data_IF_545194339962
#
_entry.id   IF_545194339962
#
_cell.length_a   1.000
_cell.length_b   1.000
_cell.length_c   1.000
_cell.angle_alpha   90.00
_cell.angle_beta   90.00
_cell.angle_gamma   90.00
#
_symmetry.space_group_name_H-M   'P 1'
#
loop_
_entity.id
_entity.type
_entity.pdbx_description
1 polymer ?
#
# COMPACT_ATOMS: atom_id res chain seq x y z
N UNK A 1 1.06 1.78 -46.86
CA UNK A 1 2.02 1.37 -45.96
C UNK A 1 0.98 0.70 -44.68
N UNK A 2 1.22 -0.62 -44.04
CA UNK A 2 0.84 -1.01 -43.70
C UNK A 2 1.45 -0.68 -42.17
N UNK A 3 1.26 -0.11 -40.82
CA UNK A 3 1.72 0.62 -40.03
C UNK A 3 1.94 -0.06 -38.77
N UNK A 4 3.76 -0.44 -38.83
CA UNK A 4 4.13 -1.31 -38.01
C UNK A 4 4.09 -1.60 -36.48
N UNK A 5 3.56 -2.17 -35.81
CA UNK A 5 3.38 -2.30 -34.64
C UNK A 5 4.41 -2.56 -33.70
N UNK A 6 5.00 -1.92 -32.51
CA UNK A 6 5.65 -1.75 -31.93
C UNK A 6 5.96 -3.10 -30.71
N UNK A 7 4.82 -3.75 -30.59
CA UNK A 7 4.78 -5.25 -30.25
C UNK A 7 3.68 -5.32 -30.17
N UNK A 8 3.16 -6.95 -29.81
CA UNK A 8 1.82 -6.91 -29.87
C UNK A 8 0.89 -6.91 -28.47
N UNK A 9 2.18 -6.53 -27.15
CA UNK A 9 1.81 -6.62 -26.51
C UNK A 9 1.44 -4.48 -26.12
N UNK A 10 2.03 -4.23 -27.09
CA UNK A 10 2.06 -2.39 -27.00
C UNK A 10 0.92 -1.74 -28.04
N UNK A 11 -0.18 -0.62 -26.91
CA UNK A 11 -0.99 -0.61 -27.85
C UNK A 11 -0.68 0.93 -28.85
N UNK A 12 0.67 0.89 -29.39
CA UNK A 12 1.35 1.64 -29.69
C UNK A 12 2.44 1.08 -31.33
N UNK A 13 2.63 2.00 -32.03
CA UNK A 13 3.26 1.86 -33.46
C UNK A 13 4.99 2.37 -33.17
N UNK A 14 5.55 1.26 -33.84
CA UNK A 14 7.37 1.78 -33.35
C UNK A 14 7.67 3.26 -33.90
N UNK A 15 6.71 4.41 -34.51
CA UNK A 15 7.37 5.19 -35.08
C UNK A 15 6.63 6.26 -34.09
N UNK A 16 5.36 6.25 -32.81
CA UNK A 16 4.89 6.86 -31.85
C UNK A 16 5.83 6.59 -30.65
N UNK A 17 6.39 5.49 -30.77
CA UNK A 17 7.47 4.76 -29.73
C UNK A 17 8.71 5.78 -29.88
N UNK A 18 9.40 5.58 -31.17
CA UNK A 18 10.48 6.40 -31.24
C UNK A 18 10.25 8.01 -31.14
N UNK A 19 9.36 8.37 -30.99
CA UNK A 19 8.73 9.79 -31.17
C UNK A 19 9.07 10.21 -29.39
N UNK A 20 8.12 9.50 -28.61
CA UNK A 20 7.94 9.53 -27.53
C UNK A 20 9.74 9.38 -26.56
N UNK A 21 10.24 8.51 -27.26
CA UNK A 21 11.74 8.34 -26.66
C UNK A 21 12.58 9.67 -26.95
N UNK A 22 12.19 10.51 -28.02
CA UNK A 22 12.88 11.36 -28.55
C UNK A 22 12.93 12.47 -27.64
N UNK A 23 11.07 12.92 -27.69
CA UNK A 23 10.49 14.01 -26.45
C UNK A 23 11.40 14.11 -25.31
N UNK A 24 11.62 12.21 -24.48
CA UNK A 24 12.49 12.45 -23.52
C UNK A 24 13.95 12.41 -23.33
N UNK A 25 14.50 13.00 -24.46
CA UNK A 25 15.86 13.24 -25.04
C UNK A 25 16.96 11.81 -24.92
N UNK A 26 16.21 10.37 -25.70
CA UNK A 26 16.55 9.27 -26.09
C UNK A 26 17.07 9.72 -27.37
N UNK A 27 17.91 9.39 -27.81
CA UNK A 27 18.20 9.83 -29.24
C UNK A 27 19.11 8.01 -30.15
N UNK A 28 19.16 7.19 -29.07
CA UNK A 28 19.39 6.16 -29.65
C UNK A 28 18.46 5.41 -30.83
N UNK A 29 19.26 4.00 -31.35
CA UNK A 29 17.91 3.46 -31.73
C UNK A 29 17.35 2.41 -31.24
N UNK A 30 15.82 2.35 -32.26
CA UNK A 30 14.57 2.28 -31.87
C UNK A 30 14.57 0.47 -32.96
N UNK A 31 14.11 -0.29 -33.06
CA UNK A 31 13.29 -1.27 -33.60
C UNK A 31 12.51 -2.14 -32.71
N UNK A 32 11.77 -3.38 -33.36
CA UNK A 32 10.80 -4.33 -33.17
C UNK A 32 11.69 -5.17 -31.75
N UNK A 33 12.77 -5.27 -32.52
CA UNK A 33 13.83 -6.16 -31.56
C UNK A 33 14.16 -5.92 -30.14
N UNK A 34 14.45 -4.23 -30.43
CA UNK A 34 14.69 -3.45 -29.06
C UNK A 34 13.68 -3.73 -27.78
N UNK A 35 12.01 -3.71 -29.13
CA UNK A 35 10.63 -3.16 -27.71
C UNK A 35 10.84 -5.17 -27.53
N UNK A 36 10.93 -5.77 -28.05
CA UNK A 36 11.04 -7.48 -27.81
C UNK A 36 12.01 -7.87 -26.67
N UNK A 37 12.88 -7.34 -26.81
CA UNK A 37 14.14 -7.57 -25.19
C UNK A 37 13.83 -7.12 -24.56
N UNK A 38 13.17 -5.28 -24.36
CA UNK A 38 12.65 -4.59 -23.47
C UNK A 38 11.81 -5.48 -22.26
N UNK A 39 10.73 -5.98 -23.39
CA UNK A 39 9.17 -5.98 -22.98
C UNK A 39 9.57 -7.70 -22.33
N UNK A 40 10.62 -8.56 -22.86
CA UNK A 40 11.23 -9.84 -22.46
C UNK A 40 11.71 -9.78 -20.84
N UNK A 41 11.66 -8.46 -20.54
CA UNK A 41 12.56 -8.38 -18.97
C UNK A 41 12.04 -7.39 -18.22
N UNK A 42 10.81 -6.28 -18.98
CA UNK A 42 10.31 -5.61 -17.93
C UNK A 42 8.66 -5.53 -18.35
N UNK A 43 7.68 -5.93 -16.91
CA UNK A 43 6.40 -5.93 -17.29
C UNK A 43 6.12 -4.62 -17.98
N UNK A 44 5.13 -5.02 -18.89
CA UNK A 44 4.54 -4.28 -20.38
C UNK A 44 3.84 -2.94 -19.71
N UNK A 45 3.09 -3.42 -18.98
CA UNK A 45 2.41 -2.23 -17.84
C UNK A 45 2.97 -1.29 -17.09
N UNK A 46 4.45 -1.36 -16.50
CA UNK A 46 5.45 -0.55 -15.91
C UNK A 46 6.37 -0.13 -16.85
N UNK A 47 6.67 -0.41 -18.49
CA UNK A 47 7.09 0.18 -19.61
C UNK A 47 6.31 1.13 -20.08
N UNK A 48 5.00 1.14 -20.32
CA UNK A 48 4.18 1.81 -20.97
C UNK A 48 3.69 3.31 -19.62
N UNK A 49 4.13 2.55 -18.25
CA UNK A 49 3.94 3.56 -16.95
C UNK A 49 5.15 4.49 -17.45
N UNK A 50 5.96 4.00 -16.92
CA UNK A 50 7.28 5.00 -17.36
C UNK A 50 7.19 5.59 -18.28
N UNK A 51 6.73 5.23 -19.69
CA UNK A 51 6.40 5.70 -21.06
C UNK A 51 5.70 7.13 -20.82
N UNK A 52 5.09 6.96 -19.43
CA UNK A 52 4.06 8.14 -19.67
C UNK A 52 4.76 9.30 -19.06
N UNK A 53 5.47 8.53 -17.83
CA UNK A 53 5.81 9.49 -16.85
C UNK A 53 7.22 10.30 -16.70
N UNK A 54 8.02 9.82 -17.58
CA UNK A 54 9.30 10.04 -18.60
C UNK A 54 9.16 11.77 -18.67
N UNK A 55 7.81 12.06 -19.39
CA UNK A 55 8.02 13.77 -19.82
C UNK A 55 8.18 14.56 -18.35
N UNK A 56 7.71 14.18 -17.68
CA UNK A 56 7.52 14.63 -16.04
C UNK A 56 8.66 14.29 -14.88
N UNK A 57 8.68 12.97 -14.91
CA UNK A 57 9.73 12.20 -13.94
C UNK A 57 11.25 12.44 -14.73
N UNK A 58 12.20 13.02 -13.95
CA UNK A 58 13.38 12.92 -14.47
C UNK A 58 14.35 11.21 -14.03
N UNK A 59 13.84 10.07 -13.01
CA UNK A 59 14.03 8.72 -12.81
C UNK A 59 13.53 8.18 -13.97
N UNK A 60 12.23 8.40 -14.21
CA UNK A 60 11.58 7.44 -14.96
C UNK A 60 12.17 7.78 -16.63
N UNK A 61 12.73 9.27 -17.04
CA UNK A 61 13.17 9.19 -18.00
C UNK A 61 14.67 8.66 -18.23
N UNK A 62 15.44 8.82 -17.19
CA UNK A 62 16.89 8.06 -16.86
C UNK A 62 16.59 6.78 -17.05
N UNK A 63 15.92 6.34 -16.76
CA UNK A 63 15.87 4.71 -16.62
C UNK A 63 15.05 4.38 -17.58
N UNK A 64 14.20 5.17 -18.53
CA UNK A 64 14.04 4.49 -19.96
C UNK A 64 15.66 4.35 -20.76
N UNK A 65 16.21 5.86 -20.69
CA UNK A 65 17.74 5.85 -21.50
C UNK A 65 18.21 4.71 -21.24
N UNK A 66 18.59 4.77 -19.77
CA UNK A 66 19.52 3.07 -19.56
C UNK A 66 19.14 2.07 -20.06
N UNK A 67 17.59 1.71 -19.68
CA UNK A 67 17.09 0.42 -20.56
C UNK A 67 17.25 0.78 -22.04
N UNK A 68 16.74 1.10 -22.54
CA UNK A 68 16.85 1.39 -24.21
C UNK A 68 18.57 1.19 -24.69
N UNK A 69 19.85 1.85 -24.23
CA UNK A 69 20.85 1.92 -24.29
C UNK A 69 21.24 0.38 -24.09
N UNK A 70 20.83 0.07 -22.50
CA UNK A 70 21.29 -1.31 -22.99
C UNK A 70 20.82 -2.70 -23.85
N UNK A 71 19.68 -2.25 -23.99
CA UNK A 71 18.91 -3.16 -25.28
C UNK A 71 19.83 -3.23 -26.64
N UNK A 72 20.24 -1.67 -26.69
CA UNK A 72 21.11 -1.34 -28.24
C UNK A 72 22.35 -1.99 -27.83
N UNK A 73 22.89 -2.27 -26.64
CA UNK A 73 24.13 -3.16 -26.24
C UNK A 73 23.78 -4.35 -26.78
N UNK A 74 23.09 -5.12 -26.05
CA UNK A 74 22.74 -6.45 -26.37
C UNK A 74 22.51 -7.12 -27.42
N UNK A 75 21.59 -5.95 -28.29
CA UNK A 75 21.06 -6.22 -30.02
C UNK A 75 22.00 -5.96 -30.97
N UNK A 76 22.81 -5.29 -30.51
CA UNK A 76 24.29 -5.14 -31.57
C UNK A 76 25.49 -6.00 -31.15
N UNK A 77 25.23 -6.69 -29.75
CA UNK A 77 26.51 -7.60 -29.58
C UNK A 77 26.33 -8.62 -28.97
N UNK A 78 25.53 -10.10 -29.25
CA UNK A 78 24.76 -10.97 -28.31
C UNK A 78 25.97 -11.74 -27.72
N UNK A 79 26.72 -11.55 -27.88
CA UNK A 79 28.07 -12.24 -26.97
C UNK A 79 28.24 -11.57 -25.66
N UNK A 80 27.77 -10.37 -25.30
CA UNK A 80 27.44 -9.75 -24.05
C UNK A 80 26.87 -10.00 -22.99
N UNK A 81 27.18 -10.78 -21.83
CA UNK A 81 26.63 -11.40 -20.74
C UNK A 81 25.83 -10.39 -20.19
N UNK A 82 24.51 -10.88 -20.17
CA UNK A 82 23.19 -10.73 -19.55
C UNK A 82 23.12 -10.09 -18.28
N UNK A 83 24.28 -9.02 -18.09
CA UNK A 83 24.54 -7.92 -17.04
C UNK A 83 22.92 -7.80 -16.53
N UNK A 84 22.82 -7.02 -15.16
CA UNK A 84 21.32 -6.59 -14.69
C UNK A 84 21.06 -5.71 -15.03
N UNK A 85 19.94 -5.34 -15.82
CA UNK A 85 19.05 -4.54 -16.17
C UNK A 85 19.28 -3.10 -14.73
N UNK A 86 19.05 -1.79 -15.69
CA UNK A 86 18.83 -0.82 -14.37
C UNK A 86 17.83 -0.84 -13.65
N UNK A 87 18.00 -1.34 -12.50
CA UNK A 87 16.40 -1.41 -11.37
C UNK A 87 15.76 -0.61 -11.69
N UNK A 88 14.53 -0.89 -11.43
CA UNK A 88 13.14 -0.54 -11.90
C UNK A 88 12.90 1.08 -10.79
N UNK A 89 12.96 1.98 -11.33
CA UNK A 89 12.40 2.79 -10.18
C UNK A 89 10.43 3.04 -9.95
N UNK A 90 9.77 3.09 -8.81
CA UNK A 90 8.79 2.81 -8.71
C UNK A 90 8.15 3.86 -9.32
N UNK A 91 7.03 3.69 -10.37
CA UNK A 91 6.09 4.46 -10.71
C UNK A 91 5.09 3.68 -11.10
N UNK A 92 4.11 4.62 -10.20
CA UNK A 92 2.81 3.56 -10.67
C UNK A 92 1.18 4.02 -10.82
N UNK A 93 0.64 3.11 -11.40
CA UNK A 93 -0.53 3.35 -11.94
C UNK A 93 -1.98 2.44 -11.42
N UNK A 94 -3.31 3.35 -11.79
CA UNK A 94 -4.18 2.21 -11.13
C UNK A 94 -5.44 1.24 -12.07
N UNK A 95 -5.97 0.82 -11.40
CA UNK A 95 -7.17 -0.56 -12.09
C UNK A 95 -8.17 0.04 -12.35
N UNK A 96 -9.14 -0.36 -13.24
CA UNK A 96 -10.35 -1.47 -12.40
C UNK A 96 -10.43 -2.48 -13.40
N UNK A 97 -11.61 -3.19 -13.13
CA UNK A 97 -12.79 -3.20 -12.47
C UNK A 97 -13.34 -5.05 -12.56
N UNK A 98 -14.76 -5.20 -11.20
CA UNK A 98 -15.66 -6.43 -11.59
C UNK A 98 -16.15 -6.77 -10.82
N UNK A 99 -17.27 -6.43 -11.01
CA UNK A 99 -18.41 -6.94 -9.55
C UNK A 99 -18.91 -8.01 -9.91
N UNK A 100 -19.27 -9.14 -9.24
CA UNK A 100 -20.38 -9.36 -8.44
C UNK A 100 -20.67 -10.09 -7.11
N UNK A 101 -21.77 -10.16 -6.93
CA UNK A 101 -22.52 -10.32 -5.76
C UNK A 101 -23.44 -10.80 -4.70
N UNK A 102 -23.87 -10.93 -3.53
CA UNK A 102 -25.01 -11.89 -2.99
C UNK A 102 -23.90 -13.00 -2.60
N UNK A 103 -24.76 -13.82 -1.43
CA UNK A 103 -25.58 -13.28 -0.51
C UNK A 103 -25.75 -12.85 0.87
N UNK A 104 -26.78 -13.07 1.71
CA UNK A 104 -26.91 -12.52 3.08
C UNK A 104 -26.75 -13.72 3.77
N UNK A 105 -25.89 -13.62 5.19
CA UNK A 105 -25.75 -14.58 5.67
C UNK A 105 -25.42 -13.90 7.59
N UNK A 106 -26.69 -13.04 7.81
CA UNK A 106 -26.69 -12.55 9.34
C UNK A 106 -26.54 -13.17 10.35
N UNK A 107 -25.79 -14.01 10.65
CA UNK A 107 -25.67 -14.88 12.22
C UNK A 107 -25.14 -14.00 13.01
N UNK A 108 -25.79 -12.85 13.52
CA UNK A 108 -25.55 -12.12 14.96
C UNK A 108 -25.78 -13.07 16.37
N UNK A 109 -24.72 -13.36 16.75
CA UNK A 109 -24.65 -13.38 18.18
C UNK A 109 -24.44 -12.04 19.21
N UNK A 110 -25.85 -12.16 19.63
CA UNK A 110 -25.47 -10.82 20.08
C UNK A 110 -24.99 -10.62 21.25
N UNK A 111 -24.03 -10.17 21.22
CA UNK A 111 -23.16 -9.81 22.28
C UNK A 111 -23.09 -7.63 22.40
N UNK A 112 -23.18 -7.78 23.40
CA UNK A 112 -23.15 -6.02 23.57
C UNK A 112 -22.35 -5.66 23.17
N UNK A 113 -21.95 -3.79 22.47
CA UNK A 113 -20.81 -3.61 21.74
C UNK A 113 -19.38 -3.29 23.08
N UNK A 114 -18.43 -3.68 22.45
CA UNK A 114 -17.16 -3.46 23.87
C UNK A 114 -17.19 -2.27 23.74
N UNK A 115 -16.79 -1.97 25.26
CA UNK A 115 -16.44 -0.54 25.38
C UNK A 115 -14.50 -0.56 25.02
N UNK A 116 -14.47 0.58 24.52
CA UNK A 116 -13.29 1.61 24.28
C UNK A 116 -12.01 1.55 25.45
N UNK A 117 -13.01 1.98 26.58
CA UNK A 117 -12.14 2.15 27.77
C UNK A 117 -11.97 0.90 28.62
N UNK A 118 -12.37 -0.41 28.20
CA UNK A 118 -11.84 -1.66 28.53
C UNK A 118 -11.22 -2.36 27.86
N UNK A 119 -11.10 -2.11 26.39
CA UNK A 119 -10.88 -3.46 25.59
C UNK A 119 -9.45 -3.35 25.62
N UNK A 120 -8.10 -4.72 25.43
CA UNK A 120 -7.37 -4.55 25.45
C UNK A 120 -7.53 -4.92 23.31
N UNK A 121 -5.94 -4.31 22.89
CA UNK A 121 -6.62 -4.72 21.45
C UNK A 121 -5.20 -5.22 21.08
N UNK A 122 -4.87 -6.48 20.17
CA UNK A 122 -3.93 -6.77 19.96
C UNK A 122 -3.81 -6.31 18.21
N UNK A 123 -2.54 -5.41 18.68
CA UNK A 123 -2.14 -4.87 17.35
C UNK A 123 -0.87 -6.06 16.89
N UNK A 124 -1.43 -6.24 15.59
CA UNK A 124 -1.01 -7.53 14.70
C UNK A 124 -0.51 -6.60 13.04
N UNK A 125 0.92 -7.37 12.89
CA UNK A 125 1.51 -6.76 11.68
C UNK A 125 2.01 -8.26 11.10
N UNK A 126 2.21 -8.27 9.60
CA UNK A 126 3.11 -9.70 9.20
C UNK A 126 3.58 -8.75 7.61
N UNK A 127 5.17 -9.49 7.86
CA UNK A 127 5.59 -9.69 6.44
C UNK A 127 4.79 -10.91 5.45
N UNK A 128 5.55 -10.69 4.55
CA UNK A 128 4.85 -11.71 3.30
C UNK A 128 5.52 -11.89 2.36
N UNK A 129 5.51 -12.94 1.72
CA UNK A 129 6.09 -13.22 0.34
C UNK A 129 5.61 -12.27 -0.68
N UNK A 130 4.27 -11.74 -0.90
CA UNK A 130 3.93 -10.17 -1.25
C UNK A 130 2.48 -10.10 -1.01
N UNK A 131 1.55 -9.84 -1.86
CA UNK A 131 0.36 -9.14 -1.90
C UNK A 131 -0.75 -9.58 -2.44
N UNK A 132 -0.63 -10.84 -3.13
CA UNK A 132 -1.59 -11.32 -3.69
C UNK A 132 -2.06 -12.78 -2.74
N UNK A 133 -3.32 -12.44 -2.12
CA UNK A 133 -3.80 -12.70 -1.27
C UNK A 133 -4.15 -14.21 -1.52
N UNK A 134 -4.07 -15.23 -2.72
CA UNK A 134 -4.31 -16.40 -3.06
C UNK A 134 -2.88 -17.11 -2.94
N UNK A 135 -1.60 -16.08 -3.88
CA UNK A 135 -0.28 -16.75 -4.05
C UNK A 135 0.39 -16.72 -2.88
N UNK A 136 0.40 -15.73 -2.15
CA UNK A 136 1.32 -15.45 -1.21
C UNK A 136 1.04 -15.73 0.33
N UNK A 137 2.00 -16.03 1.13
CA UNK A 137 2.02 -16.77 2.55
C UNK A 137 2.76 -15.34 3.36
N UNK A 138 2.24 -15.60 4.63
CA UNK A 138 3.17 -14.96 5.74
C UNK A 138 4.33 -15.75 5.97
N UNK A 139 5.55 -14.26 6.34
CA UNK A 139 6.43 -15.33 6.56
C UNK A 139 7.52 -15.37 7.40
N UNK A 140 6.59 -13.24 8.73
CA UNK A 140 7.15 -12.94 10.09
C UNK A 140 5.63 -12.43 10.36
N UNK A 141 5.52 -12.61 12.14
CA UNK A 141 4.03 -12.15 12.13
C UNK A 141 4.66 -11.76 13.94
N UNK A 142 4.21 -10.50 14.19
CA UNK A 142 4.54 -9.78 15.23
C UNK A 142 2.75 -9.81 16.34
N UNK A 143 2.39 -9.76 17.82
CA UNK A 143 1.27 -9.39 17.72
C UNK A 143 2.03 -8.62 19.53
N UNK A 144 1.19 -7.06 19.22
CA UNK A 144 1.49 -6.17 20.79
C UNK A 144 -0.01 -5.95 21.23
N UNK A 145 0.50 -6.18 22.42
CA UNK A 145 -0.72 -5.64 23.59
C UNK A 145 -0.65 -4.74 23.29
N UNK A 146 -1.99 -3.76 23.44
CA UNK A 146 -2.40 -2.37 24.04
C UNK A 146 -3.13 -2.85 24.74
N UNK A 147 -2.85 -2.69 26.13
CA UNK A 147 -3.77 -2.78 27.45
C UNK A 147 -4.71 -1.17 28.00
N UNK A 148 -6.30 -1.56 28.36
CA UNK A 148 -6.62 -0.39 29.01
C UNK A 148 -5.61 0.79 29.47
N UNK A 149 -4.71 0.49 30.13
CA UNK A 149 -3.99 1.11 30.77
C UNK A 149 -3.09 2.37 30.33
N UNK A 150 -2.92 1.77 29.02
CA UNK A 150 -2.04 2.09 28.16
C UNK A 150 -0.74 1.95 27.74
N UNK A 151 -0.57 0.43 28.83
CA UNK A 151 0.61 0.12 28.24
C UNK A 151 0.57 -0.76 27.02
N UNK A 152 1.99 -1.07 26.52
CA UNK A 152 2.20 -1.71 25.66
C UNK A 152 3.29 -3.15 25.51
N UNK A 153 2.85 -3.86 25.23
CA UNK A 153 3.52 -5.26 25.71
C UNK A 153 4.04 -5.90 24.20
N UNK A 154 5.00 -6.16 23.83
CA UNK A 154 5.00 -7.14 22.67
C UNK A 154 5.31 -8.90 23.26
N UNK A 155 4.13 -9.08 22.99
CA UNK A 155 3.63 -10.53 23.19
C UNK A 155 4.21 -11.94 22.55
N UNK A 156 4.31 -11.52 21.25
CA UNK A 156 4.56 -12.17 20.24
C UNK A 156 5.38 -11.52 19.07
N UNK A 157 6.48 -12.49 18.69
CA UNK A 157 7.33 -12.11 17.15
C UNK A 157 7.37 -13.23 16.85
N UNK A 158 7.49 -13.89 15.74
CA UNK A 158 7.81 -15.12 15.31
C UNK A 158 8.16 -14.94 13.77
N UNK A 159 9.23 -15.87 13.24
CA UNK A 159 9.33 -16.46 11.55
C UNK A 159 7.76 -17.40 11.50
N UNK A 160 7.55 -17.67 10.05
CA UNK A 160 6.84 -18.63 9.77
C UNK A 160 7.43 -19.31 8.55
N UNK A 161 7.43 -20.50 8.63
CA UNK A 161 7.73 -20.69 6.92
C UNK A 161 7.12 -20.66 6.02
N UNK A 162 6.72 -19.99 4.91
CA UNK A 162 5.79 -20.07 3.72
C UNK A 162 5.37 -20.96 3.18
N UNK A 163 6.41 -22.01 2.94
CA UNK A 163 5.98 -23.31 2.15
C UNK A 163 6.57 -22.93 0.48
N UNK A 164 6.74 -21.43 0.26
CA UNK A 164 7.19 -20.82 -1.10
C UNK A 164 8.74 -20.02 -1.38
N UNK A 165 9.11 -20.78 -2.40
CA UNK A 165 10.34 -19.66 -2.25
C UNK A 165 10.21 -17.77 -1.71
N UNK A 166 10.70 -17.20 -0.96
CA UNK A 166 10.50 -15.79 -0.95
C UNK A 166 11.47 -14.23 -1.74
N UNK A 167 10.15 -13.90 -2.80
CA UNK A 167 10.94 -13.14 -3.64
C UNK A 167 12.03 -12.07 -3.28
N UNK A 168 12.86 -11.56 -4.03
CA UNK A 168 13.54 -11.06 -3.94
C UNK A 168 13.27 -9.13 -3.70
N UNK A 169 11.70 -9.42 -4.52
CA UNK A 169 11.67 -7.79 -4.15
C UNK A 169 11.17 -7.76 -2.98
N UNK A 170 10.62 -8.80 -2.13
CA UNK A 170 9.99 -8.63 -0.74
C UNK A 170 10.73 -9.08 -0.27
N UNK A 171 12.22 -9.31 -0.10
CA UNK A 171 13.06 -9.36 0.81
C UNK A 171 14.54 -8.25 0.57
N UNK A 172 14.01 -7.52 -0.56
CA UNK A 172 14.27 -6.14 -0.37
C UNK A 172 13.43 -4.55 0.51
N UNK A 173 12.16 -5.64 0.99
CA UNK A 173 11.62 -4.77 2.29
C UNK A 173 11.92 -4.86 3.22
N UNK A 174 11.85 -6.42 3.50
CA UNK A 174 12.04 -6.88 5.23
C UNK A 174 13.08 -7.93 5.65
N UNK A 175 13.84 -7.67 4.54
CA UNK A 175 15.14 -8.19 4.47
C UNK A 175 15.09 -9.72 5.27
N UNK A 176 13.87 -10.39 5.06
CA UNK A 176 13.88 -11.46 5.49
C UNK A 176 14.33 -12.71 4.01
N UNK A 177 15.01 -13.79 3.80
CA UNK A 177 14.98 -14.55 2.77
C UNK A 177 14.68 -16.23 3.15
N UNK A 178 14.85 -17.29 2.22
CA UNK A 178 14.56 -18.46 2.70
C UNK A 178 15.57 -19.08 3.33
N UNK A 179 16.77 -18.49 3.50
CA UNK A 179 17.93 -18.89 5.06
C UNK A 179 17.11 -18.79 6.44
N UNK A 180 16.32 -17.41 6.44
CA UNK A 180 16.28 -17.11 7.97
C UNK A 180 15.15 -17.91 8.66
N UNK A 181 14.28 -18.29 7.40
CA UNK A 181 13.08 -19.46 7.67
C UNK A 181 13.25 -21.17 8.15
N UNK A 182 13.90 -21.33 7.70
CA UNK A 182 15.02 -22.40 7.89
C UNK A 182 14.54 -23.34 9.23
N UNK A 183 13.55 -24.37 9.66
CA UNK A 183 13.27 -24.64 10.78
C UNK A 183 12.00 -23.82 11.61
N UNK A 184 11.68 -22.91 10.64
CA UNK A 184 10.53 -21.79 11.29
C UNK A 184 9.29 -22.96 10.96
N UNK A 185 8.32 -22.24 12.12
CA UNK A 185 6.89 -23.46 12.05
C UNK A 185 5.87 -22.81 11.12
N UNK A 186 5.27 -23.95 10.46
CA UNK A 186 4.00 -23.35 9.43
C UNK A 186 3.15 -22.76 10.01
N UNK A 187 2.30 -21.63 9.31
CA UNK A 187 1.06 -20.75 9.97
C UNK A 187 0.04 -21.73 11.03
N UNK A 188 -0.10 -22.39 9.97
CA UNK A 188 -1.42 -23.79 10.70
C UNK A 188 -0.65 -23.93 12.51
N UNK A 189 0.69 -23.55 12.40
CA UNK A 189 1.13 -24.24 13.85
C UNK A 189 1.01 -22.60 14.74
N UNK A 190 1.05 -21.21 13.93
CA UNK A 190 1.22 -20.18 14.33
C UNK A 190 0.05 -19.22 15.16
N UNK A 191 -0.63 -19.45 13.85
CA UNK A 191 -2.37 -19.20 14.04
C UNK A 191 -3.09 -18.96 15.35
N UNK A 192 -2.91 -20.32 15.89
CA UNK A 192 -4.00 -20.39 16.84
C UNK A 192 -3.52 -19.95 18.09
N UNK A 193 -2.09 -19.53 18.58
CA UNK A 193 -1.07 -18.59 19.42
C UNK A 193 -1.38 -17.27 19.38
N UNK A 194 -1.60 -16.24 17.79
CA UNK A 194 -1.83 -15.38 17.71
C UNK A 194 -3.41 -14.70 18.33
N UNK A 195 -4.39 -15.66 17.51
CA UNK A 195 -5.85 -16.18 17.23
C UNK A 195 -6.23 -16.21 18.95
N UNK A 196 -5.54 -16.63 19.83
CA UNK A 196 -5.90 -16.59 21.63
C UNK A 196 -5.32 -15.63 21.94
N UNK A 197 -4.78 -14.25 21.50
CA UNK A 197 -4.63 -13.33 22.55
C UNK A 197 -5.80 -12.42 21.92
N UNK A 198 -6.71 -12.82 21.69
CA UNK A 198 -7.81 -12.31 22.21
C UNK A 198 -9.01 -11.95 20.63
N UNK A 199 -9.58 -10.74 20.55
CA UNK A 199 -11.33 -10.72 19.99
C UNK A 199 -10.96 -9.51 18.98
N UNK A 200 -10.18 -8.07 19.70
CA UNK A 200 -10.07 -6.72 19.22
C UNK A 200 -9.02 -6.74 18.66
N UNK A 201 -8.55 -6.80 17.38
CA UNK A 201 -7.49 -7.01 16.38
C UNK A 201 -7.34 -5.36 16.14
N UNK A 202 -5.86 -4.82 15.43
CA UNK A 202 -5.74 -3.52 15.01
C UNK A 202 -4.46 -3.84 14.35
N UNK A 203 -4.70 -2.91 13.14
CA UNK A 203 -3.36 -2.97 12.16
C UNK A 203 -3.21 -1.51 11.47
N UNK A 204 -2.46 -1.35 10.79
CA UNK A 204 -2.61 -0.26 9.79
C UNK A 204 -3.12 0.05 9.09
N UNK A 205 -3.51 -1.54 8.11
CA UNK A 205 -4.28 -1.66 6.87
C UNK A 205 -4.84 -3.16 6.80
N UNK A 206 -5.60 -3.39 7.98
CA UNK A 206 -6.22 -5.19 8.26
C UNK A 206 -6.46 -5.98 7.56
N UNK A 207 -6.99 -5.49 6.05
CA UNK A 207 -6.96 -6.45 5.37
C UNK A 207 -6.10 -7.75 4.67
N UNK A 208 -4.84 -7.44 4.95
CA UNK A 208 -3.53 -8.44 4.53
C UNK A 208 -3.19 -8.53 5.80
N UNK A 209 -3.20 -8.33 7.02
CA UNK A 209 -3.04 -9.14 7.72
C UNK A 209 -3.71 -10.19 8.19
N UNK A 210 -5.22 -10.07 8.32
CA UNK A 210 -6.40 -10.98 8.82
C UNK A 210 -6.28 -12.08 7.64
N UNK A 211 -5.71 -11.52 6.51
CA UNK A 211 -5.85 -12.47 5.56
C UNK A 211 -4.98 -13.79 5.39
N UNK A 212 -3.62 -13.14 5.81
CA UNK A 212 -2.29 -13.96 5.63
C UNK A 212 -2.37 -14.30 6.54
N UNK A 213 -2.63 -14.17 8.28
CA UNK A 213 -2.32 -14.93 9.04
C UNK A 213 -3.66 -15.69 9.66
N UNK A 214 -4.69 -15.75 8.58
CA UNK A 214 -6.44 -16.58 8.65
C UNK A 214 -7.12 -16.01 9.72
N UNK A 215 -7.01 -14.78 10.21
CA UNK A 215 -7.69 -13.85 11.55
C UNK A 215 -8.64 -12.96 11.04
N UNK A 216 -9.80 -13.71 10.11
CA UNK A 216 -10.56 -12.82 9.07
C UNK A 216 -12.04 -13.01 10.12
N UNK A 217 -12.08 -13.73 10.94
CA UNK A 217 -12.58 -14.00 12.07
C UNK A 217 -12.77 -12.91 13.09
N UNK A 218 -11.81 -12.22 13.18
CA UNK A 218 -11.58 -11.25 14.58
C UNK A 218 -12.11 -9.95 13.99
N UNK A 219 -12.14 -8.95 15.47
CA UNK A 219 -12.82 -7.62 14.94
C UNK A 219 -11.62 -6.88 14.58
N UNK A 220 -11.44 -6.08 13.27
CA UNK A 220 -10.72 -5.71 13.14
C UNK A 220 -10.81 -4.31 13.04
N UNK A 221 -9.92 -2.94 13.91
CA UNK A 221 -9.36 -1.80 14.00
C UNK A 221 -8.44 -1.15 12.64
N UNK A 222 -8.23 -0.06 11.84
CA UNK A 222 -7.78 0.27 11.07
C UNK A 222 -7.21 1.78 11.46
N UNK A 223 -5.75 1.76 12.07
CA UNK A 223 -5.35 2.73 11.85
C UNK A 223 -5.05 3.91 11.00
N UNK A 224 -4.48 3.45 9.70
CA UNK A 224 -4.95 4.40 8.87
C UNK A 224 -6.03 4.78 8.53
N UNK A 225 -6.86 4.53 8.32
CA UNK A 225 -8.41 5.19 8.84
C UNK A 225 -8.75 5.87 9.52
N UNK A 226 -8.45 5.72 10.96
CA UNK A 226 -7.70 6.87 12.12
C UNK A 226 -7.37 7.88 11.98
N UNK A 227 -6.26 7.58 11.41
CA UNK A 227 -5.66 8.92 11.24
C UNK A 227 -5.88 10.29 9.80
N UNK A 228 -6.43 9.02 8.68
CA UNK A 228 -7.35 9.94 8.10
C UNK A 228 -7.98 11.20 8.76
N UNK A 229 -8.93 10.64 9.40
CA UNK A 229 -10.18 11.40 10.26
C UNK A 229 -8.81 12.45 11.55
N UNK A 230 -8.45 11.94 12.16
CA UNK A 230 -7.63 12.54 13.19
C UNK A 230 -6.75 13.68 12.78
N UNK A 231 -6.22 13.59 11.51
CA UNK A 231 -4.89 14.47 11.11
C UNK A 231 -5.02 14.41 9.45
N UNK A 232 -6.20 15.10 9.18
CA UNK A 232 -6.37 15.19 7.50
C UNK A 232 -5.25 15.66 7.11
N UNK A 233 -4.66 16.86 7.35
CA UNK A 233 -3.54 17.75 7.41
C UNK A 233 -1.91 17.12 7.70
N UNK A 234 -1.99 15.88 7.82
CA UNK A 234 -1.12 14.96 8.06
C UNK A 234 0.18 15.17 6.48
N UNK A 235 1.78 15.53 6.51
CA UNK A 235 1.83 14.86 5.23
C UNK A 235 2.09 13.52 4.88
N UNK A 236 1.26 12.79 5.14
CA UNK A 236 1.29 11.59 4.58
C UNK A 236 1.13 10.48 5.60
N UNK A 237 -0.03 9.24 5.84
CA UNK A 237 -0.47 8.71 6.52
C UNK A 237 -0.25 7.25 6.32
N UNK A 238 1.25 6.83 6.02
CA UNK A 238 1.84 5.67 6.48
C UNK A 238 2.53 5.65 8.18
N UNK A 239 2.34 4.45 8.61
CA UNK A 239 2.71 4.02 9.90
C UNK A 239 4.47 5.20 10.21
N UNK A 240 5.29 4.85 9.11
CA UNK A 240 6.40 5.89 9.83
C UNK A 240 6.35 7.12 9.46
N UNK A 241 5.60 7.81 8.67
CA UNK A 241 5.52 9.20 8.69
C UNK A 241 4.73 9.62 9.71
N UNK A 242 3.80 9.20 9.77
CA UNK A 242 2.33 9.31 11.07
C UNK A 242 3.43 9.37 12.63
N UNK A 243 4.57 8.46 12.69
CA UNK A 243 5.33 7.93 14.13
C UNK A 243 6.38 9.51 13.95
N UNK A 244 6.90 9.84 12.74
CA UNK A 244 7.98 11.22 13.25
C UNK A 244 7.15 12.49 13.15
N UNK A 245 5.76 12.44 12.42
CA UNK A 245 4.90 13.65 12.37
C UNK A 245 4.69 13.80 13.60
N UNK A 246 4.32 12.78 14.56
CA UNK A 246 3.51 13.11 16.11
C UNK A 246 4.30 13.06 17.03
N UNK A 247 5.77 12.88 16.09
CA UNK A 247 6.77 13.08 17.50
C UNK A 247 6.42 11.55 18.41
N UNK A 248 6.06 10.69 18.06
CA UNK A 248 6.30 9.33 18.82
C UNK A 248 6.99 8.76 19.52
N UNK A 249 7.66 9.58 21.05
CA UNK A 249 8.24 8.13 22.04
C UNK A 249 8.14 6.75 21.71
N UNK A 250 8.62 6.34 20.73
CA UNK A 250 8.55 4.86 20.24
C UNK A 250 10.30 4.55 20.39
N UNK A 251 10.50 3.19 21.54
CA UNK A 251 11.47 2.40 21.79
C UNK A 251 11.16 1.30 21.48
N UNK A 252 12.34 1.25 20.20
CA UNK A 252 12.44 -0.44 19.44
C UNK A 252 13.30 -1.65 19.87
N UNK A 253 13.19 -2.61 20.04
CA UNK A 253 14.50 -3.09 20.72
C UNK A 253 15.55 -3.26 19.67
N UNK A 254 17.01 -3.84 19.72
CA UNK A 254 17.87 -3.74 19.36
C UNK A 254 17.63 -4.67 18.06
N UNK A 255 18.29 -4.18 17.04
CA UNK A 255 18.48 -4.99 15.67
C UNK A 255 16.77 -5.05 15.09
N UNK A 256 15.64 -4.14 15.84
CA UNK A 256 14.63 -4.15 14.93
C UNK A 256 14.43 -2.79 14.14
N UNK A 257 14.11 -3.31 13.01
CA UNK A 257 14.21 -1.52 12.22
C UNK A 257 12.48 -1.88 11.02
N UNK A 258 12.04 -0.70 11.02
CA UNK A 258 10.92 -0.74 9.83
C UNK A 258 10.98 -2.10 8.96
N UNK A 259 9.58 -2.16 8.56
CA UNK A 259 9.84 -3.21 7.78
C UNK A 259 10.09 -4.42 8.09
N UNK A 260 9.60 -5.09 9.58
CA UNK A 260 9.66 -6.18 10.24
C UNK A 260 8.91 -5.77 11.00
N UNK A 261 7.89 -7.57 10.96
CA UNK A 261 6.56 -7.16 11.81
C UNK A 261 5.98 -6.76 13.13
N UNK A 262 7.49 -6.90 14.20
CA UNK A 262 7.81 -6.59 15.20
C UNK A 262 7.58 -5.29 15.14
N UNK A 263 8.68 -4.29 14.42
CA UNK A 263 8.51 -2.80 14.90
C UNK A 263 7.85 -2.30 14.40
N UNK A 264 6.87 -2.43 13.24
CA UNK A 264 6.05 -1.63 12.64
C UNK A 264 4.33 -1.84 13.83
N UNK A 265 4.03 -3.42 14.06
CA UNK A 265 3.45 -3.61 14.92
C UNK A 265 3.61 -2.53 16.31
N UNK A 266 4.83 -2.16 17.10
CA UNK A 266 4.91 -1.68 18.29
C UNK A 266 4.67 -0.46 17.77
N UNK A 267 5.08 0.25 16.46
CA UNK A 267 4.96 1.62 15.74
C UNK A 267 3.57 1.88 16.14
N UNK A 268 2.62 1.02 15.66
CA UNK A 268 1.18 0.60 14.94
C UNK A 268 0.05 1.04 16.43
N UNK A 269 1.01 0.35 17.99
CA UNK A 269 0.17 0.18 19.23
C UNK A 269 0.35 1.74 19.81
N UNK A 270 1.56 2.40 19.32
CA UNK A 270 2.03 3.81 19.71
C UNK A 270 0.92 4.49 19.12
N UNK A 271 1.10 4.54 17.97
CA UNK A 271 0.24 5.27 16.95
C UNK A 271 -1.52 5.03 17.77
N UNK A 272 -2.03 3.64 17.42
CA UNK A 272 -3.44 3.55 18.00
C UNK A 272 -3.27 4.03 19.77
N UNK A 273 -2.14 3.96 20.55
CA UNK A 273 -2.93 4.71 21.98
C UNK A 273 -2.93 6.05 21.72
N UNK A 274 -2.30 6.88 20.57
CA UNK A 274 -2.63 8.29 21.15
C UNK A 274 -3.57 8.67 19.68
N UNK A 275 -4.75 7.82 18.64
CA UNK A 275 -5.66 7.88 18.19
C UNK A 275 -6.82 7.55 19.37
N UNK A 276 -6.76 6.70 20.02
CA UNK A 276 -7.43 6.24 21.08
C UNK A 276 -7.94 7.62 22.72
N UNK A 277 -6.79 8.08 22.81
CA UNK A 277 -6.74 9.49 23.47
C UNK A 277 -7.62 10.05 22.37
N UNK A 278 -7.25 10.63 21.73
CA UNK A 278 -7.66 11.95 20.74
C UNK A 278 -9.38 11.47 20.25
N UNK A 279 -9.90 10.43 20.44
CA UNK A 279 -11.16 9.81 20.55
C UNK A 279 -11.83 10.27 21.39
N UNK A 280 -11.19 9.74 22.50
CA UNK A 280 -11.77 10.33 23.79
C UNK A 280 -12.03 11.71 24.55
N UNK A 281 -10.78 12.61 23.78
CA UNK A 281 -10.94 14.25 23.82
C UNK A 281 -12.12 14.83 22.86
N UNK A 282 -12.06 14.04 21.54
CA UNK A 282 -12.58 14.81 20.65
C UNK A 282 -13.91 14.22 19.92
N UNK A 283 -13.93 13.27 20.56
CA UNK A 283 -15.44 12.06 20.11
C UNK A 283 -15.84 11.27 21.24
N UNK A 284 -16.27 12.05 22.38
CA UNK A 284 -16.86 11.37 23.48
C UNK A 284 -18.14 10.65 23.58
N UNK A 285 -18.23 11.30 22.17
CA UNK A 285 -19.96 10.17 21.75
C UNK A 285 -19.59 8.54 20.60
N UNK A 286 -18.39 7.98 20.72
CA UNK A 286 -17.63 7.38 20.10
C UNK A 286 -17.23 6.08 21.28
N UNK A 287 -18.14 5.52 22.11
CA UNK A 287 -17.39 4.79 23.26
C UNK A 287 -17.16 3.21 23.06
N UNK A 288 -17.91 2.86 22.12
CA UNK A 288 -17.65 1.20 21.64
C UNK A 288 -16.46 0.95 20.59
N UNK A 289 -16.00 0.14 20.57
CA UNK A 289 -15.10 -0.37 19.22
C UNK A 289 -15.70 -0.54 18.30
N UNK A 290 -17.19 -0.92 17.75
CA UNK A 290 -17.92 -1.16 16.33
C UNK A 290 -18.46 0.41 16.73
N UNK A 291 -18.41 1.22 17.27
CA UNK A 291 -18.54 2.85 16.75
C UNK A 291 -17.72 3.60 16.31
N UNK A 292 -16.20 3.11 16.53
CA UNK A 292 -14.56 3.63 16.45
C UNK A 292 -14.93 3.39 14.84
N UNK A 293 -15.09 1.68 14.77
CA UNK A 293 -14.65 0.96 13.30
C UNK A 293 -16.13 1.79 12.91
N UNK A 294 -16.73 2.03 12.65
CA UNK A 294 -17.76 2.54 12.05
C UNK A 294 -17.46 4.15 11.37
N UNK A 295 -16.79 5.06 12.68
CA UNK A 295 -16.49 6.05 11.70
C UNK A 295 -15.51 6.00 11.17
N UNK A 296 -14.28 5.02 11.56
CA UNK A 296 -13.39 4.77 10.38
C UNK A 296 -13.06 4.43 9.28
N UNK A 297 -14.38 3.96 9.02
CA UNK A 297 -15.06 2.93 7.62
C UNK A 297 -15.75 4.15 6.79
N UNK A 298 -16.24 5.40 7.16
CA UNK A 298 -16.70 6.46 6.82
C UNK A 298 -15.68 6.75 5.94
N UNK A 299 -16.52 7.44 4.68
CA UNK A 299 -14.97 8.73 3.71
C UNK A 299 -14.78 9.61 4.45
N UNK A 300 -13.38 10.00 4.14
CA UNK A 300 -12.52 11.01 5.01
C UNK A 300 -12.34 12.15 3.96
N UNK A 301 -12.42 13.20 4.59
CA UNK A 301 -11.85 14.22 3.86
C UNK A 301 -10.30 14.66 3.52
N UNK A 302 -9.96 14.69 2.41
CA UNK A 302 -8.85 14.68 2.31
C UNK A 302 -8.71 16.46 2.16
N UNK A 303 -7.32 17.12 2.62
CA UNK A 303 -7.17 18.12 2.32
C UNK A 303 -6.68 18.36 0.96
N UNK A 304 -5.44 17.36 0.54
CA UNK A 304 -4.74 17.87 -0.43
C UNK A 304 -4.94 16.84 -1.05
N UNK A 305 -5.24 17.05 -2.97
CA UNK A 305 -5.37 16.21 -3.88
C UNK A 305 -4.12 15.42 -4.02
N UNK A 306 -4.27 13.98 -4.02
CA UNK A 306 -3.23 12.80 -4.18
C UNK A 306 -2.16 13.04 -5.80
N UNK A 307 -3.39 13.15 -6.48
CA UNK A 307 -2.79 12.53 -7.58
C UNK A 307 -2.82 13.78 -9.02
N UNK A 308 -1.61 13.11 -10.70
CA UNK A 308 -1.93 14.16 -11.49
C UNK A 308 -1.15 15.54 -11.45
N UNK A 309 -1.69 16.36 -11.76
CA UNK A 309 -0.78 18.06 -11.91
C UNK A 309 -1.30 18.71 -10.58
N UNK A 310 -2.08 18.33 -10.17
CA UNK A 310 -2.84 18.67 -8.68
C UNK A 310 -1.97 18.22 -7.33
N UNK A 311 -1.16 17.74 -7.67
CA UNK A 311 -0.39 16.89 -6.46
C UNK A 311 -0.04 17.37 -5.63
N UNK A 312 -0.85 17.59 -4.03
CA UNK A 312 -0.16 18.18 -3.16
C UNK A 312 -1.42 20.07 -3.02
N UNK A 313 -2.09 20.23 -4.10
CA UNK A 313 -2.82 21.10 -4.26
C UNK A 313 -4.09 21.09 -2.89
N UNK A 314 -4.72 22.28 -2.25
CA UNK A 314 -5.71 21.98 -1.22
C UNK A 314 -6.86 21.63 -2.46
N UNK A 315 -7.54 20.49 -1.60
CA UNK A 315 -9.11 20.18 -2.10
C UNK A 315 -9.83 21.30 -2.40
N UNK A 316 -9.86 22.47 -1.90
CA UNK A 316 -10.74 23.79 -1.45
C UNK A 316 -10.00 24.70 -2.42
N UNK A 317 -9.18 24.63 -3.21
CA UNK A 317 -8.35 25.31 -3.91
C UNK A 317 -8.62 25.02 -5.48
N UNK A 318 -9.11 23.92 -5.56
CA UNK A 318 -9.39 23.76 -7.17
C UNK A 318 -11.29 24.51 -8.14
N UNK A 319 -10.59 24.03 -8.86
CA UNK A 319 -12.16 24.56 -10.02
C UNK A 319 -12.92 23.67 -9.68
N UNK A 320 -14.54 24.00 -10.31
CA UNK A 320 -15.76 23.48 -10.12
C UNK A 320 -15.67 22.52 -11.16
N UNK A 321 -15.20 22.65 -12.39
CA UNK A 321 -14.89 21.73 -13.79
C UNK A 321 -13.68 21.00 -13.50
N UNK A 322 -12.67 20.97 -12.55
CA UNK A 322 -11.93 19.89 -11.86
C UNK A 322 -12.55 18.91 -11.13
N UNK A 323 -13.26 19.39 -10.28
CA UNK A 323 -14.26 18.92 -9.11
C UNK A 323 -15.42 18.28 -10.26
N UNK A 324 -16.07 18.71 -10.86
CA UNK A 324 -17.19 17.92 -11.86
C UNK A 324 -16.11 16.89 -12.61
N UNK A 325 -14.99 17.11 -12.98
CA UNK A 325 -14.28 16.11 -13.73
C UNK A 325 -13.98 14.96 -12.99
N UNK A 326 -13.70 15.20 -11.40
CA UNK A 326 -13.21 13.91 -10.43
C UNK A 326 -14.42 13.18 -10.01
N UNK A 327 -15.39 13.71 -9.53
CA UNK A 327 -16.91 12.69 -9.68
C UNK A 327 -17.09 12.08 -10.67
N UNK A 328 -16.74 12.14 -12.09
CA UNK A 328 -17.21 11.79 -13.03
C UNK A 328 -16.25 10.88 -13.36
N UNK A 329 -14.99 10.13 -12.69
CA UNK A 329 -13.90 9.28 -12.73
C UNK A 329 -14.16 8.27 -11.91
N UNK A 330 -13.91 7.04 -12.12
CA UNK A 330 -12.75 6.30 -11.30
C UNK A 330 -12.06 6.42 -10.32
N UNK A 331 -12.35 6.60 -8.74
CA UNK A 331 -11.28 7.28 -8.14
C UNK A 331 -11.90 6.24 -6.94
N UNK A 332 -10.91 6.57 -5.80
CA UNK A 332 -11.17 6.03 -4.33
C UNK A 332 -13.24 7.05 -3.83
N UNK A 333 -13.55 6.22 -2.75
CA UNK A 333 -14.44 6.81 -2.00
C UNK A 333 -14.55 8.27 -1.19
N UNK A 334 -13.05 7.87 -0.86
CA UNK A 334 -12.50 9.55 -0.24
C UNK A 334 -12.43 10.52 -1.15
N UNK A 335 -11.80 10.34 -2.15
CA UNK A 335 -11.68 11.44 -3.24
C UNK A 335 -12.92 12.00 -3.48
N UNK A 336 -13.76 10.77 -3.91
CA UNK A 336 -15.20 11.22 -4.79
C UNK A 336 -16.09 11.79 -3.49
N UNK A 337 -16.04 11.55 -2.14
CA UNK A 337 -16.34 12.61 -1.10
C UNK A 337 -15.52 13.81 -0.83
N UNK A 338 -14.90 14.10 -0.82
CA UNK A 338 -13.86 15.31 -0.65
C UNK A 338 -14.34 16.14 -1.76
N UNK A 339 -14.01 15.26 -3.56
CA UNK A 339 -14.42 16.66 -4.36
C UNK A 339 -15.95 17.08 -4.31
N UNK A 340 -16.87 16.09 -3.51
CA UNK A 340 -18.38 16.66 -4.05
C UNK A 340 -18.95 17.14 -2.80
N UNK A 341 -17.92 17.50 -1.59
CA UNK A 341 -17.83 18.79 -0.77
C UNK A 341 -18.10 19.19 -0.72
N UNK A 342 -15.87 19.75 -1.68
CA UNK A 342 -15.46 20.84 -1.98
C UNK A 342 -16.94 21.09 -3.11
N UNK A 343 -17.07 21.11 -3.90
CA UNK A 343 -18.37 21.15 -5.19
C UNK A 343 -19.71 22.23 -4.20
N UNK A 344 -20.30 21.38 -3.24
CA UNK A 344 -21.02 21.78 -2.35
C UNK A 344 -20.37 23.38 -1.57
N UNK A 345 -19.30 23.70 -1.19
CA UNK A 345 -18.80 24.44 -0.15
C UNK A 345 -18.64 26.31 -1.76
N UNK A 346 -18.55 25.50 -2.79
CA UNK A 346 -18.27 26.63 -3.88
C UNK A 346 -20.01 26.95 -4.30
N UNK A 347 -20.77 26.11 -4.30
CA UNK A 347 -22.39 25.79 -4.55
C UNK A 347 -23.13 27.44 -3.04
N UNK A 348 -22.47 26.79 -1.80
CA UNK A 348 -23.01 27.53 -0.78
C UNK A 348 -22.52 29.18 -0.30
N UNK A 349 -21.60 29.68 -1.05
CA UNK A 349 -20.42 30.83 -0.65
C UNK A 349 -20.50 32.01 -2.12
#
# INVERSE_FOLDING_TARGET
>A
MAIEQAHPSLPMTLEQLHRRLAEIGFSGPVSAEHVSFVLSHVDPTKFLYALRAAGKDARARTWLQKLFLRASELVSNPATPSGPLPPEHQVSCPQPAGEQSAPDGATGTGQSPALLADTTFVVADCEATGLDLAADRAIEAAAVLLYPSGDIELTMHTLIDPGIPIPATSSAIHHLTDRDVIGASKLAAVQPTISALGTHFAAHTPDLDAALLDLRDKTWLCTHRLSLHLWPEAPGHSNQVLRYWLDLDVTLPPGLHPHRAAADAIVTAYLLKRELRLLRERRPDLRTVESVIEFAARPAELVYIPFRSHRGMKWSEADESFLVWVVNRNFSPDIHYTAELAIRRLQDG
#
